data_IF_241179450368
#
_entry.id   IF_241179450368
#
_cell.length_a   1.000
_cell.length_b   1.000
_cell.length_c   1.000
_cell.angle_alpha   90.00
_cell.angle_beta   90.00
_cell.angle_gamma   90.00
#
_symmetry.space_group_name_H-M   'P 1'
#
loop_
_entity.id
_entity.type
_entity.pdbx_description
1 polymer ?
#
# COMPACT_ATOMS: atom_id res chain seq x y z
N UNK A 1 19.53 -23.20 -8.56
CA UNK A 1 18.33 -21.93 -9.15
C UNK A 1 18.10 -22.02 -7.97
N UNK A 2 18.06 -20.83 -7.07
CA UNK A 2 17.11 -20.81 -5.44
C UNK A 2 15.46 -20.99 -5.92
N UNK A 3 14.68 -21.26 -4.83
CA UNK A 3 13.62 -21.32 -5.02
C UNK A 3 12.83 -19.97 -4.46
N UNK A 4 12.58 -19.06 -5.17
CA UNK A 4 11.71 -18.29 -4.38
C UNK A 4 9.92 -18.16 -4.08
N UNK A 5 9.42 -18.10 -2.91
CA UNK A 5 8.37 -18.20 -2.54
C UNK A 5 7.21 -16.84 -2.08
N UNK A 6 6.69 -16.22 -2.63
CA UNK A 6 5.90 -15.39 -2.81
C UNK A 6 4.93 -15.37 -1.99
N UNK A 7 4.17 -14.90 -0.69
CA UNK A 7 3.25 -15.07 -0.39
C UNK A 7 2.70 -14.34 0.05
N UNK A 8 1.19 -13.91 -0.57
CA UNK A 8 0.66 -12.61 -0.62
C UNK A 8 -1.08 -13.30 -0.39
N UNK A 9 -2.10 -12.20 -0.01
CA UNK A 9 -3.50 -12.43 0.12
C UNK A 9 -3.86 -12.96 -0.46
N UNK A 10 -3.87 -12.15 -1.86
CA UNK A 10 -4.84 -12.37 -3.30
C UNK A 10 -3.90 -11.69 -4.90
N UNK A 11 -4.17 -12.79 -5.46
CA UNK A 11 -3.39 -12.14 -7.01
C UNK A 11 -4.07 -10.98 -7.30
N UNK A 12 -4.40 -10.10 -7.14
CA UNK A 12 -5.10 -8.61 -7.69
C UNK A 12 -3.66 -7.66 -6.61
N UNK A 13 -3.33 -8.13 -5.37
CA UNK A 13 -2.72 -7.37 -4.41
C UNK A 13 -1.26 -7.99 -5.00
N UNK A 14 -0.82 -9.30 -5.63
CA UNK A 14 0.39 -9.39 -6.11
C UNK A 14 0.58 -8.78 -7.23
N UNK A 15 -0.34 -9.24 -8.04
CA UNK A 15 -0.12 -7.68 -9.59
C UNK A 15 0.27 -6.56 -9.27
N UNK A 16 -0.50 -6.06 -8.56
CA UNK A 16 -0.25 -3.82 -8.20
C UNK A 16 0.56 -3.70 -6.99
N UNK A 17 1.38 -4.35 -6.57
CA UNK A 17 2.72 -4.30 -5.91
C UNK A 17 3.59 -4.91 -5.68
N UNK A 18 3.49 -6.17 -6.13
CA UNK A 18 5.12 -7.34 -6.29
C UNK A 18 4.57 -7.80 -7.20
N UNK A 19 4.30 -7.70 -8.88
CA UNK A 19 4.67 -8.27 -10.07
C UNK A 19 5.88 -7.97 -10.21
N UNK A 20 6.56 -6.41 -9.79
CA UNK A 20 7.80 -6.11 -10.81
C UNK A 20 8.93 -6.81 -10.10
N UNK A 21 9.05 -7.12 -8.47
CA UNK A 21 9.42 -8.01 -7.64
C UNK A 21 9.58 -9.29 -8.10
N UNK A 22 8.71 -9.78 -8.52
CA UNK A 22 9.09 -10.99 -9.25
C UNK A 22 9.48 -11.50 -10.39
N UNK A 23 9.08 -10.63 -11.40
CA UNK A 23 9.44 -10.75 -13.17
C UNK A 23 11.52 -10.00 -12.95
N UNK A 24 11.87 -9.26 -12.00
CA UNK A 24 12.75 -8.91 -11.76
C UNK A 24 13.83 -10.14 -10.84
N UNK A 25 12.88 -11.02 -10.25
CA UNK A 25 13.64 -11.87 -9.33
C UNK A 25 13.82 -13.13 -10.59
N UNK A 26 13.18 -13.71 -11.37
CA UNK A 26 12.88 -14.42 -12.49
C UNK A 26 14.33 -13.96 -13.51
N UNK A 27 14.58 -12.77 -14.16
CA UNK A 27 15.22 -12.67 -14.85
C UNK A 27 16.76 -12.33 -13.97
N UNK A 28 17.05 -12.36 -12.63
CA UNK A 28 17.64 -12.68 -12.07
C UNK A 28 18.25 -14.12 -11.53
N UNK A 29 17.64 -14.76 -12.39
CA UNK A 29 17.86 -16.78 -12.01
C UNK A 29 17.22 -17.23 -10.80
N UNK A 30 15.86 -16.69 -10.78
CA UNK A 30 15.00 -17.40 -9.10
C UNK A 30 14.14 -18.30 -9.85
N UNK A 31 14.07 -19.29 -9.36
CA UNK A 31 12.59 -20.04 -9.43
C UNK A 31 11.53 -19.51 -8.66
N UNK A 32 10.75 -18.60 -9.34
CA UNK A 32 9.34 -18.20 -8.17
C UNK A 32 8.25 -18.43 -8.57
N UNK A 33 7.71 -18.49 -6.92
CA UNK A 33 6.01 -19.33 -7.33
C UNK A 33 5.56 -18.53 -6.66
N UNK A 34 4.47 -17.74 -6.75
CA UNK A 34 3.49 -16.97 -6.03
C UNK A 34 2.54 -17.68 -5.29
N UNK A 35 2.37 -17.64 -4.03
CA UNK A 35 1.32 -18.17 -3.30
C UNK A 35 -0.30 -17.11 -3.50
N UNK A 36 -0.77 -17.50 -3.38
CA UNK A 36 -2.11 -16.27 -3.33
C UNK A 36 -3.45 -16.92 -3.67
N UNK A 37 -4.50 -16.41 -3.01
CA UNK A 37 -5.78 -16.60 -3.09
C UNK A 37 -5.91 -16.23 -4.75
N UNK A 38 -6.51 -16.97 -5.50
CA UNK A 38 -7.49 -16.50 -6.78
C UNK A 38 -8.58 -15.91 -7.01
N UNK A 39 -8.52 -14.78 -7.49
CA UNK A 39 -9.63 -13.50 -7.48
C UNK A 39 -9.87 -13.39 -9.08
N UNK A 40 -10.01 -14.44 -9.43
CA UNK A 40 -9.60 -14.73 -11.22
C UNK A 40 -8.88 -13.76 -12.15
N UNK A 41 -7.48 -13.70 -11.50
CA UNK A 41 -6.49 -12.97 -12.05
C UNK A 41 -5.18 -14.45 -12.06
N UNK A 42 -5.42 -15.45 -11.81
CA UNK A 42 -4.29 -16.28 -11.96
C UNK A 42 -3.43 -16.28 -13.81
N UNK A 43 -3.99 -16.23 -14.31
CA UNK A 43 -3.41 -16.54 -16.18
C UNK A 43 -2.87 -15.19 -15.83
N UNK A 44 -3.11 -14.44 -15.47
CA UNK A 44 -1.91 -12.87 -15.86
C UNK A 44 -0.70 -13.07 -14.88
N UNK A 45 -0.62 -13.27 -13.40
CA UNK A 45 0.19 -14.50 -13.01
C UNK A 45 0.86 -14.44 -13.64
N UNK A 46 0.39 -16.07 -13.75
CA UNK A 46 1.83 -17.16 -14.69
C UNK A 46 2.16 -16.53 -16.18
N UNK A 47 1.74 -15.43 -16.51
CA UNK A 47 1.94 -15.26 -17.75
C UNK A 47 2.96 -13.83 -17.55
N UNK A 48 3.26 -13.66 -15.93
CA UNK A 48 4.75 -13.44 -16.02
C UNK A 48 5.84 -14.04 -16.03
N UNK A 49 6.03 -15.45 -16.54
CA UNK A 49 6.72 -16.36 -15.89
C UNK A 49 6.87 -16.83 -14.87
N UNK A 50 5.87 -17.03 -13.91
CA UNK A 50 6.03 -17.69 -12.66
C UNK A 50 5.03 -18.72 -12.15
N UNK A 51 5.65 -19.45 -11.31
CA UNK A 51 4.51 -20.61 -10.84
C UNK A 51 3.07 -19.69 -10.16
N UNK A 52 2.47 -20.46 -10.00
CA UNK A 52 1.40 -20.03 -9.34
C UNK A 52 0.56 -21.19 -8.56
N UNK A 53 0.33 -20.98 -6.95
CA UNK A 53 -0.50 -22.22 -6.34
C UNK A 53 -1.40 -21.24 -5.52
N UNK A 54 -2.54 -21.52 -5.49
CA UNK A 54 -3.72 -21.50 -4.59
C UNK A 54 -3.34 -21.38 -3.06
N UNK A 55 -3.55 -20.27 -2.75
CA UNK A 55 -3.48 -20.17 -1.16
C UNK A 55 -5.34 -20.60 -0.75
N UNK A 56 -5.61 -21.46 0.11
CA UNK A 56 -6.62 -21.59 0.63
C UNK A 56 -7.15 -20.61 1.94
N UNK A 57 -7.66 -19.80 1.24
CA UNK A 57 -7.91 -18.87 2.59
C UNK A 57 -8.90 -17.53 2.38
N UNK A 58 -9.59 -17.64 3.43
CA UNK A 58 -10.60 -16.34 3.14
C UNK A 58 -9.79 -15.08 3.34
N UNK A 59 -9.29 -14.01 2.52
CA UNK A 59 -8.84 -12.40 3.38
C UNK A 59 -9.40 -12.10 4.39
N UNK A 60 -10.67 -11.99 4.24
CA UNK A 60 -11.62 -11.18 5.31
C UNK A 60 -11.76 -11.97 6.36
N UNK A 61 -11.44 -13.40 6.40
CA UNK A 61 -12.15 -13.97 7.73
C UNK A 61 -11.55 -13.46 8.66
N UNK A 62 -11.96 -13.73 9.71
CA UNK A 62 -11.86 -13.83 11.13
C UNK A 62 -11.58 -14.75 11.95
N UNK A 63 -12.18 -16.13 11.09
CA UNK A 63 -12.25 -17.85 12.43
C UNK A 63 -11.12 -18.15 12.57
N UNK A 64 -10.99 -18.59 13.83
CA UNK A 64 -9.29 -19.07 14.31
C UNK A 64 -9.37 -20.57 13.12
N UNK A 65 -10.36 -21.17 13.23
CA UNK A 65 -9.99 -22.22 12.22
C UNK A 65 -9.15 -22.28 10.64
N UNK A 66 -10.09 -21.17 9.98
CA UNK A 66 -9.43 -20.94 8.67
C UNK A 66 -7.97 -20.43 8.23
N UNK A 67 -7.66 -19.70 10.06
CA UNK A 67 -6.39 -18.93 10.25
C UNK A 67 -5.38 -20.26 10.75
N UNK A 68 -6.04 -21.80 11.19
CA UNK A 68 -4.35 -22.91 11.63
C UNK A 68 -4.74 -23.64 9.94
N UNK A 69 -5.85 -23.44 9.51
CA UNK A 69 -5.59 -24.75 8.15
C UNK A 69 -4.79 -23.68 7.40
N UNK A 70 -4.54 -22.09 7.31
CA UNK A 70 -3.59 -21.54 6.29
C UNK A 70 -2.34 -21.48 6.58
N UNK A 71 -2.06 -21.86 8.46
CA UNK A 71 -0.91 -22.31 8.37
C UNK A 71 -0.30 -23.47 8.58
N UNK A 72 -1.32 -24.85 8.39
CA UNK A 72 -1.27 -26.18 8.04
C UNK A 72 -0.97 -26.14 6.74
N UNK A 73 -1.31 -25.53 5.83
CA UNK A 73 -1.41 -25.33 4.29
C UNK A 73 -0.04 -25.21 4.22
N UNK A 74 0.54 -24.28 4.09
CA UNK A 74 2.10 -23.21 4.33
C UNK A 74 2.77 -24.29 4.77
N UNK A 75 2.79 -24.21 6.05
CA UNK A 75 3.76 -25.47 6.14
C UNK A 75 4.20 -26.53 5.63
N UNK A 76 3.08 -27.26 5.36
CA UNK A 76 3.31 -28.74 4.19
C UNK A 76 3.71 -28.25 3.23
N UNK A 77 3.41 -26.97 2.24
CA UNK A 77 3.77 -26.65 1.55
C UNK A 77 5.32 -26.49 1.65
N UNK A 78 6.01 -25.49 2.51
CA UNK A 78 7.13 -25.47 2.38
C UNK A 78 8.33 -26.21 2.50
N UNK A 79 7.18 -27.47 3.84
CA UNK A 79 8.12 -28.98 3.65
C UNK A 79 7.99 -29.65 2.76
N UNK A 80 7.42 -29.67 1.52
CA UNK A 80 6.87 -30.74 0.69
C UNK A 80 8.27 -30.01 -0.64
N UNK A 81 7.90 -28.44 -0.94
CA UNK A 81 8.06 -27.87 -2.09
C UNK A 81 10.27 -27.70 -1.64
N UNK A 82 10.62 -27.54 -0.23
CA UNK A 82 11.81 -26.67 0.29
C UNK A 82 11.99 -25.52 -0.37
N UNK A 83 11.54 -24.39 -0.25
CA UNK A 83 12.07 -23.21 -0.96
C UNK A 83 13.32 -22.50 -0.22
N UNK A 84 13.97 -22.12 -0.59
CA UNK A 84 15.47 -21.16 -0.11
C UNK A 84 14.95 -19.85 0.28
N UNK A 85 13.98 -19.25 -0.15
CA UNK A 85 13.34 -18.20 0.22
C UNK A 85 11.86 -17.96 0.31
N UNK A 86 11.25 -18.10 1.31
CA UNK A 86 10.05 -17.12 1.56
C UNK A 86 9.53 -15.80 2.05
N UNK A 87 9.34 -15.10 0.59
CA UNK A 87 8.82 -13.40 0.86
C UNK A 87 7.16 -13.35 1.69
N UNK A 88 7.12 -13.25 2.66
CA UNK A 88 5.72 -12.75 3.11
C UNK A 88 5.46 -11.49 3.05
N UNK A 89 4.32 -11.56 2.70
CA UNK A 89 4.16 -9.53 2.33
C UNK A 89 2.74 -9.22 3.07
N UNK A 90 2.63 -8.76 4.13
CA UNK A 90 1.30 -8.14 4.96
C UNK A 90 1.12 -8.84 6.13
N UNK A 91 0.96 -8.44 7.16
CA UNK A 91 0.91 -8.76 8.43
C UNK A 91 0.32 -10.67 8.67
N UNK A 92 -0.89 -10.96 8.36
CA UNK A 92 -1.26 -11.99 8.43
C UNK A 92 -0.02 -13.33 7.93
N UNK A 93 0.27 -13.06 6.11
CA UNK A 93 1.39 -13.64 5.87
C UNK A 93 2.75 -13.46 6.90
N UNK A 94 2.73 -12.77 7.05
CA UNK A 94 4.18 -12.31 8.11
C UNK A 94 4.16 -13.10 8.89
N UNK A 95 2.88 -12.80 9.91
CA UNK A 95 2.01 -14.15 10.83
C UNK A 95 2.32 -15.74 10.48
N UNK A 96 1.50 -16.27 9.87
CA UNK A 96 1.31 -17.44 9.28
C UNK A 96 2.55 -18.19 8.24
N UNK A 97 2.41 -17.54 7.46
CA UNK A 97 4.16 -17.96 6.58
C UNK A 97 5.02 -17.90 7.30
N UNK A 98 5.93 -16.85 8.06
CA UNK A 98 6.89 -16.63 8.72
C UNK A 98 6.62 -18.38 10.11
N UNK A 99 5.85 -17.87 10.69
CA UNK A 99 5.78 -19.38 11.68
C UNK A 99 5.97 -20.52 10.54
N UNK A 100 4.91 -20.60 9.60
CA UNK A 100 5.27 -21.92 8.82
C UNK A 100 7.00 -22.12 8.22
N UNK A 101 7.54 -20.88 7.77
CA UNK A 101 9.00 -21.11 7.29
C UNK A 101 9.98 -21.57 8.31
N UNK A 102 9.23 -21.56 9.88
CA UNK A 102 10.36 -21.32 10.67
C UNK A 102 10.22 -22.58 11.12
N UNK A 103 9.13 -23.32 11.03
CA UNK A 103 9.12 -25.14 11.31
C UNK A 103 9.23 -25.61 9.95
N UNK A 104 9.47 -25.38 8.99
CA UNK A 104 10.03 -25.94 7.80
C UNK A 104 11.29 -26.05 7.75
N UNK A 105 12.01 -24.65 8.33
CA UNK A 105 13.30 -24.40 8.36
C UNK A 105 13.84 -23.76 6.93
N UNK A 106 13.09 -23.21 6.71
CA UNK A 106 12.92 -22.49 5.47
C UNK A 106 14.44 -21.52 5.56
N UNK A 107 15.80 -21.04 4.79
CA UNK A 107 17.04 -20.85 4.93
C UNK A 107 16.87 -19.08 5.32
N UNK A 108 15.86 -18.61 3.98
CA UNK A 108 15.83 -17.29 4.36
C UNK A 108 14.39 -16.54 4.04
N UNK A 109 13.77 -16.24 5.13
CA UNK A 109 12.63 -15.54 5.21
C UNK A 109 12.44 -14.08 5.14
N UNK A 110 12.06 -13.40 4.14
CA UNK A 110 12.07 -11.55 3.90
C UNK A 110 9.95 -11.58 4.48
N UNK A 111 10.53 -10.93 4.97
CA UNK A 111 8.78 -10.66 5.73
C UNK A 111 8.67 -8.81 5.50
N UNK A 112 7.68 -8.27 4.60
CA UNK A 112 7.02 -6.83 4.45
C UNK A 112 6.43 -6.64 4.82
N UNK A 113 6.36 -5.36 5.61
CA UNK A 113 5.42 -5.02 6.72
C UNK A 113 4.69 -3.57 5.47
N UNK A 114 3.86 -3.83 5.22
CA UNK A 114 2.70 -2.69 4.11
C UNK A 114 2.04 -2.24 4.91
N UNK A 115 2.39 -1.92 6.02
CA UNK A 115 1.07 -1.33 6.89
C UNK A 115 0.57 -2.14 8.20
N UNK A 116 0.64 -1.64 9.35
CA UNK A 116 -0.22 -2.64 10.69
C UNK A 116 -1.76 -2.75 10.57
N UNK A 117 -2.08 -1.57 9.75
CA UNK A 117 -4.01 -1.29 10.05
C UNK A 117 -4.21 -0.82 11.38
N UNK A 118 -5.66 -1.38 11.65
CA UNK A 118 -6.14 -1.09 12.51
C UNK A 118 -5.83 -1.94 14.38
N UNK A 119 -5.05 -2.74 13.61
CA UNK A 119 -4.80 -4.05 15.12
C UNK A 119 -3.64 -3.33 15.93
N UNK A 120 -2.97 -2.14 15.81
CA UNK A 120 -1.78 -1.71 16.62
C UNK A 120 -2.43 -0.11 16.43
N UNK A 121 -3.68 0.21 16.37
CA UNK A 121 -4.02 1.89 16.83
C UNK A 121 -4.23 1.96 17.96
N UNK A 122 -4.31 1.61 18.88
CA UNK A 122 -5.16 1.35 20.18
C UNK A 122 -3.88 1.68 21.01
N UNK A 123 -4.54 2.59 22.27
CA UNK A 123 -3.15 3.38 23.48
C UNK A 123 -3.54 1.57 24.23
N UNK A 124 -4.06 0.87 24.13
CA UNK A 124 -4.24 -0.22 24.96
C UNK A 124 -3.65 -1.90 24.15
N UNK A 125 -3.27 -2.69 24.33
CA UNK A 125 -3.23 -3.19 23.80
C UNK A 125 -3.77 -4.41 24.06
N UNK A 126 -4.85 -5.57 23.49
CA UNK A 126 -5.64 -6.34 23.42
C UNK A 126 -4.48 -7.61 23.69
N UNK A 127 -5.04 -8.64 24.81
CA UNK A 127 -4.55 -10.15 24.69
C UNK A 127 -4.33 -10.79 23.44
N UNK A 128 -5.29 -10.56 23.00
CA UNK A 128 -5.45 -11.38 21.38
C UNK A 128 -3.97 -10.41 20.62
N UNK A 129 -3.55 -9.56 20.45
CA UNK A 129 -2.82 -8.53 20.19
C UNK A 129 -1.36 -9.05 20.80
N UNK A 130 -1.66 -8.70 21.59
CA UNK A 130 -0.14 -9.74 22.63
C UNK A 130 0.06 -10.87 22.13
N UNK A 131 -0.69 -11.77 22.26
CA UNK A 131 -0.90 -13.09 21.57
C UNK A 131 0.10 -12.91 20.19
N UNK A 132 -0.62 -12.39 19.22
CA UNK A 132 -0.02 -12.24 17.75
C UNK A 132 1.25 -11.51 18.23
N UNK A 133 1.79 -10.36 18.87
CA UNK A 133 3.35 -10.36 18.85
C UNK A 133 4.60 -11.12 19.14
N UNK A 134 3.86 -11.98 20.27
CA UNK A 134 4.65 -12.97 21.03
C UNK A 134 4.96 -14.00 19.82
N UNK A 135 3.98 -14.69 18.97
CA UNK A 135 3.77 -15.51 17.91
C UNK A 135 4.80 -14.74 16.61
N UNK A 136 4.36 -13.17 16.68
CA UNK A 136 5.77 -12.77 15.37
C UNK A 136 7.44 -12.88 15.64
N UNK A 137 7.53 -12.29 17.73
CA UNK A 137 8.73 -12.63 18.15
C UNK A 137 9.35 -13.31 17.84
N UNK A 138 8.22 -14.98 18.20
CA UNK A 138 8.89 -16.22 17.73
C UNK A 138 9.92 -16.44 16.61
N UNK A 139 8.73 -16.17 15.49
CA UNK A 139 9.17 -16.18 14.52
C UNK A 139 10.51 -15.85 13.57
N UNK A 140 10.41 -14.32 13.76
CA UNK A 140 11.46 -13.56 13.97
C UNK A 140 12.74 -13.77 14.41
N UNK A 141 12.77 -14.31 15.82
CA UNK A 141 14.01 -14.54 16.65
C UNK A 141 14.88 -15.34 16.19
N UNK A 142 15.51 -15.55 14.99
CA UNK A 142 16.31 -16.65 14.15
C UNK A 142 17.39 -16.28 13.24
N UNK A 143 18.35 -16.88 12.80
CA UNK A 143 18.91 -16.69 11.74
C UNK A 143 18.32 -16.47 10.18
N UNK A 144 18.99 -15.86 9.35
CA UNK A 144 17.88 -15.90 7.99
C UNK A 144 16.44 -14.96 8.05
N UNK A 145 16.42 -14.11 9.27
CA UNK A 145 14.62 -13.63 8.79
C UNK A 145 15.36 -12.08 8.67
N UNK A 146 14.81 -11.78 7.62
CA UNK A 146 14.88 -9.98 6.98
C UNK A 146 13.55 -9.42 7.25
N UNK A 147 13.00 -7.90 7.90
CA UNK A 147 11.99 -7.63 7.92
C UNK A 147 12.25 -6.20 7.03
N UNK A 148 11.37 -5.73 5.96
CA UNK A 148 11.23 -4.89 4.95
C UNK A 148 9.81 -3.73 5.88
N UNK A 149 10.28 -2.49 6.24
CA UNK A 149 9.85 -1.79 6.81
C UNK A 149 9.16 -0.25 5.82
N UNK A 150 7.94 -0.02 5.56
CA UNK A 150 7.89 1.31 4.60
C UNK A 150 7.89 2.38 5.07
N UNK A 151 7.95 2.54 6.78
CA UNK A 151 7.94 3.71 7.39
C UNK A 151 8.40 3.17 8.85
N UNK A 152 9.30 4.41 9.50
CA UNK A 152 10.03 4.45 10.88
C UNK A 152 9.26 4.09 11.62
N UNK A 153 8.08 4.48 12.02
CA UNK A 153 7.07 3.97 12.84
C UNK A 153 6.61 2.70 12.92
N UNK A 154 6.73 1.85 12.17
CA UNK A 154 6.24 0.24 12.00
C UNK A 154 7.41 0.03 12.27
N UNK A 155 8.68 0.24 11.86
CA UNK A 155 9.92 -0.36 12.39
C UNK A 155 10.12 0.05 13.76
N UNK A 156 9.83 0.99 14.46
CA UNK A 156 10.44 1.39 16.06
C UNK A 156 9.48 0.60 16.71
N UNK A 157 7.97 0.71 16.50
CA UNK A 157 6.42 -0.29 17.09
C UNK A 157 8.00 -2.12 16.97
N UNK A 158 7.88 -2.34 16.46
CA UNK A 158 8.13 -3.72 16.03
C UNK A 158 9.65 -3.94 17.18
N UNK A 159 10.33 -3.13 17.01
CA UNK A 159 11.77 -3.16 18.08
C UNK A 159 11.18 -2.87 19.26
N UNK A 160 10.22 -1.57 19.86
CA UNK A 160 10.11 -1.36 21.13
C UNK A 160 9.34 -3.00 21.58
N UNK A 161 8.90 -3.57 21.25
CA UNK A 161 7.84 -4.61 20.96
C UNK A 161 8.91 -6.13 21.58
N UNK A 162 10.00 -5.51 21.10
CA UNK A 162 11.14 -7.22 20.56
C UNK A 162 10.81 -8.11 19.63
N UNK A 163 10.03 -7.58 18.61
CA UNK A 163 9.39 -8.56 17.42
C UNK A 163 11.03 -8.62 16.95
N UNK A 164 11.30 -7.29 16.28
CA UNK A 164 12.61 -7.85 15.46
C UNK A 164 13.54 -7.09 16.40
N UNK A 165 15.07 -7.44 16.02
CA UNK A 165 16.31 -7.16 16.16
C UNK A 165 16.78 -5.66 14.95
N UNK A 166 17.96 -4.93 15.47
CA UNK A 166 18.50 -3.95 14.63
C UNK A 166 18.51 -4.50 13.32
N UNK A 167 19.33 -5.49 13.88
CA UNK A 167 19.96 -6.36 12.23
C UNK A 167 19.65 -6.88 11.23
N UNK A 168 18.09 -6.67 11.64
CA UNK A 168 16.69 -7.71 10.57
C UNK A 168 15.95 -6.73 9.93
N UNK A 169 16.36 -5.03 10.49
CA UNK A 169 15.32 -4.51 9.29
C UNK A 169 15.82 -3.82 8.01
N UNK A 170 15.25 -3.99 7.50
CA UNK A 170 15.76 -3.05 5.92
C UNK A 170 14.06 -1.89 5.64
N UNK A 171 14.79 -0.72 5.18
CA UNK A 171 13.95 -0.08 4.45
C UNK A 171 13.31 0.31 3.26
N UNK A 172 12.56 -0.05 2.76
CA UNK A 172 11.58 0.27 1.82
C UNK A 172 10.64 1.02 1.30
N UNK A 173 10.85 2.61 0.87
CA UNK A 173 9.57 3.15 0.89
C UNK A 173 8.38 2.73 -0.37
N UNK A 174 7.18 2.10 0.72
CA UNK A 174 6.01 1.38 -0.39
C UNK A 174 6.95 0.59 -1.45
N UNK A 175 5.49 0.28 -1.87
CA UNK A 175 6.11 -0.76 -3.66
C UNK A 175 6.89 -0.09 -5.14
N UNK A 176 7.15 1.11 -4.68
CA UNK A 176 8.05 1.87 -5.73
C UNK A 176 6.93 1.75 -6.82
N UNK A 177 7.04 2.98 -8.22
CA UNK A 177 6.98 3.49 -9.23
C UNK A 177 7.47 3.34 -10.61
N UNK A 178 6.60 2.96 -11.34
CA UNK A 178 7.99 3.17 -12.49
C UNK A 178 7.77 4.49 -12.92
N UNK A 179 8.64 4.98 -12.70
CA UNK A 179 9.06 6.61 -13.77
C UNK A 179 8.99 7.05 -14.83
N UNK A 180 8.81 6.16 -15.94
CA UNK A 180 8.51 6.07 -17.41
C UNK A 180 7.01 6.13 -17.25
N UNK A 181 6.53 4.85 -16.80
CA UNK A 181 4.56 4.54 -16.97
C UNK A 181 4.46 5.98 -16.26
N UNK A 182 4.26 6.35 -15.65
CA UNK A 182 3.97 7.79 -14.29
C UNK A 182 5.07 8.56 -14.82
N UNK A 183 5.67 9.29 -16.14
CA UNK A 183 5.93 9.98 -16.22
C UNK A 183 5.42 11.59 -15.74
N UNK A 184 6.08 12.55 -15.20
CA UNK A 184 5.77 13.76 -14.98
C UNK A 184 5.24 14.06 -15.90
N UNK A 185 4.14 15.02 -15.66
CA UNK A 185 3.20 15.31 -16.53
C UNK A 185 2.61 16.93 -15.81
N UNK A 186 2.85 18.07 -16.70
CA UNK A 186 2.16 19.27 -16.61
C UNK A 186 0.95 19.01 -16.34
N UNK A 187 0.28 20.32 -15.27
CA UNK A 187 -0.94 20.50 -15.20
C UNK A 187 -1.91 20.84 -16.42
N UNK A 188 -2.58 19.92 -16.87
CA UNK A 188 -3.53 20.11 -18.26
C UNK A 188 -3.91 21.50 -17.86
N UNK A 189 -4.14 22.01 -19.27
CA UNK A 189 -4.93 23.53 -19.30
C UNK A 189 -6.72 22.67 -19.64
N UNK A 190 -7.32 23.40 -18.69
CA UNK A 190 -9.43 23.09 -18.58
C UNK A 190 -9.78 24.01 -17.89
N UNK A 191 -11.35 24.17 -18.11
CA UNK A 191 -12.10 24.95 -17.84
C UNK A 191 -12.49 24.93 -16.24
N UNK A 192 -11.73 23.21 -15.82
CA UNK A 192 -12.07 23.20 -14.26
C UNK A 192 -11.38 22.62 -13.68
N UNK A 193 -11.03 23.03 -12.13
CA UNK A 193 -9.73 22.08 -11.78
C UNK A 193 -10.27 21.11 -10.98
N UNK A 194 -9.75 19.81 -11.21
CA UNK A 194 -10.12 18.24 -10.53
C UNK A 194 -9.29 17.88 -9.71
N UNK A 195 -10.24 17.73 -8.31
CA UNK A 195 -9.31 16.99 -6.99
C UNK A 195 -9.53 15.67 -7.48
N UNK A 196 -9.09 15.14 -7.56
CA UNK A 196 -9.02 13.43 -7.07
C UNK A 196 -8.81 12.76 -5.82
N UNK A 197 -9.64 11.57 -5.95
CA UNK A 197 -9.13 10.32 -4.70
C UNK A 197 -9.39 9.60 -5.23
N UNK A 198 -7.78 8.43 -4.81
CA UNK A 198 -7.84 7.29 -5.33
C UNK A 198 -7.73 6.28 -4.33
N UNK A 199 -8.44 5.20 -4.13
CA UNK A 199 -8.93 4.64 -2.96
C UNK A 199 -9.84 3.47 -3.21
N UNK A 200 -9.55 2.30 -2.60
CA UNK A 200 -10.78 1.42 -2.03
C UNK A 200 -11.82 2.23 -1.49
N UNK A 201 -13.41 2.30 -1.61
CA UNK A 201 -14.15 3.19 -0.82
C UNK A 201 -14.34 2.74 0.82
N UNK A 202 -12.96 2.93 1.61
CA UNK A 202 -13.50 2.67 2.64
C UNK A 202 -13.36 3.61 3.58
N UNK A 203 -14.02 4.03 4.61
CA UNK A 203 -14.24 4.97 5.65
C UNK A 203 -13.21 5.54 6.05
N UNK A 204 -12.07 4.50 6.54
CA UNK A 204 -10.50 4.75 7.29
C UNK A 204 -9.82 5.48 6.10
N UNK A 205 -10.14 5.22 4.79
CA UNK A 205 -9.42 6.19 3.60
C UNK A 205 -9.62 7.54 3.42
N UNK A 206 -10.77 8.18 4.43
CA UNK A 206 -10.83 9.39 4.40
C UNK A 206 -12.13 10.04 3.60
N UNK A 207 -12.69 8.94 2.39
CA UNK A 207 -13.30 9.58 1.88
C UNK A 207 -14.55 10.42 2.32
N UNK A 208 -15.09 10.05 3.23
CA UNK A 208 -16.27 11.02 3.73
C UNK A 208 -15.78 12.63 4.15
N UNK A 209 -14.48 12.19 4.71
CA UNK A 209 -13.99 13.39 5.09
C UNK A 209 -13.86 14.65 4.00
N UNK A 210 -13.33 13.74 2.87
CA UNK A 210 -13.06 14.69 1.57
C UNK A 210 -14.63 15.41 1.02
N UNK A 211 -15.47 14.49 0.70
CA UNK A 211 -16.73 15.02 0.69
C UNK A 211 -17.16 16.05 1.39
N UNK A 212 -16.86 15.66 3.10
CA UNK A 212 -17.33 16.96 3.42
C UNK A 212 -16.57 18.55 3.74
N UNK A 213 -15.57 17.95 3.27
CA UNK A 213 -14.22 19.52 2.69
C UNK A 213 -14.96 19.78 1.33
N UNK A 214 -15.70 18.92 0.33
CA UNK A 214 -15.66 19.76 -0.98
C UNK A 214 -17.45 20.11 -0.88
N UNK A 215 -18.32 19.53 0.08
CA UNK A 215 -19.10 20.43 0.39
C UNK A 215 -18.97 21.86 1.25
N UNK A 216 -18.36 21.90 1.86
CA UNK A 216 -17.44 23.53 2.62
C UNK A 216 -17.33 24.32 1.34
N UNK A 217 -17.02 23.89 0.30
CA UNK A 217 -16.10 24.24 -0.51
C UNK A 217 -17.46 24.36 -2.21
N UNK A 218 -17.95 23.99 -2.04
CA UNK A 218 -19.13 23.88 -2.92
C UNK A 218 -19.66 25.20 -3.23
N UNK A 219 -19.88 26.20 -2.20
CA UNK A 219 -21.12 27.67 -2.75
C UNK A 219 -19.83 28.27 -3.37
N UNK A 220 -18.48 28.28 -2.78
CA UNK A 220 -17.58 29.30 -3.67
C UNK A 220 -16.88 28.62 -5.71
N UNK A 221 -17.07 27.29 -5.62
CA UNK A 221 -16.25 26.06 -6.32
C UNK A 221 -17.12 25.51 -7.49
N UNK A 222 -18.19 25.54 -6.94
CA UNK A 222 -19.92 24.59 -7.97
C UNK A 222 -19.48 25.32 -9.33
N UNK A 223 -19.24 24.35 -10.58
CA UNK A 223 -19.27 24.61 -12.18
C UNK A 223 -17.32 25.25 -12.03
N UNK A 224 -16.86 25.17 -11.20
CA UNK A 224 -14.75 25.15 -11.32
C UNK A 224 -14.59 24.44 -11.10
N UNK A 225 -14.70 23.71 -10.18
CA UNK A 225 -14.16 22.30 -9.55
C UNK A 225 -14.93 20.84 -9.82
N UNK A 226 -14.41 20.08 -9.99
CA UNK A 226 -14.74 18.50 -9.90
C UNK A 226 -13.90 17.61 -9.07
N UNK A 227 -14.92 17.06 -7.73
CA UNK A 227 -14.25 16.16 -7.07
C UNK A 227 -14.20 14.71 -7.31
N UNK A 228 -13.25 13.49 -8.04
CA UNK A 228 -13.41 12.43 -8.37
C UNK A 228 -12.91 11.83 -7.53
N UNK A 229 -13.83 10.38 -7.07
CA UNK A 229 -13.75 9.78 -6.08
C UNK A 229 -13.65 8.09 -7.31
N UNK A 230 -12.45 8.07 -7.28
CA UNK A 230 -11.55 6.83 -7.97
C UNK A 230 -11.52 5.69 -7.06
N UNK A 231 -12.41 4.34 -7.24
CA UNK A 231 -12.48 3.32 -6.34
C UNK A 231 -13.37 1.91 -6.17
N UNK A 232 -13.34 1.08 -6.07
CA UNK A 232 -14.73 0.25 -6.12
C UNK A 232 -15.00 -0.04 -4.78
N UNK A 233 -16.06 -0.60 -4.42
CA UNK A 233 -16.31 -1.06 -3.36
C UNK A 233 -16.18 -2.43 -2.69
N UNK A 234 -15.99 -2.64 -1.70
CA UNK A 234 -14.96 -3.32 -0.78
C UNK A 234 -15.83 -4.29 0.16
N UNK A 235 -15.60 -5.26 0.36
CA UNK A 235 -15.71 -6.69 1.43
C UNK A 235 -15.73 -6.18 2.53
N UNK A 236 -15.07 -4.96 2.96
CA UNK A 236 -14.37 -4.88 4.93
C UNK A 236 -15.77 -3.88 5.14
N UNK A 237 -16.33 -4.85 6.46
CA UNK A 237 -17.29 -4.68 7.28
C UNK A 237 -17.54 -2.69 7.24
N UNK A 238 -16.09 -2.08 7.06
CA UNK A 238 -16.37 -0.55 7.00
C UNK A 238 -16.41 0.37 5.86
N UNK A 239 -16.01 -0.55 4.91
CA UNK A 239 -16.36 -0.23 3.51
C UNK A 239 -17.78 0.85 3.17
N UNK A 240 -18.06 1.61 2.46
CA UNK A 240 -19.19 2.49 1.98
C UNK A 240 -20.12 1.79 1.35
N UNK A 241 -21.12 1.32 1.60
CA UNK A 241 -22.56 1.10 0.54
C UNK A 241 -22.58 1.83 -0.41
N UNK A 242 -22.81 1.26 -1.74
CA UNK A 242 -23.05 1.87 -3.03
C UNK A 242 -24.13 3.01 -2.58
N UNK A 243 -25.05 2.57 -1.77
CA UNK A 243 -26.30 3.71 -1.57
C UNK A 243 -25.72 4.82 -0.56
N UNK A 244 -24.88 4.71 0.11
CA UNK A 244 -24.23 5.96 0.85
C UNK A 244 -23.38 6.58 -0.39
N UNK A 245 -22.76 5.83 -0.79
CA UNK A 245 -21.98 6.72 -2.28
C UNK A 245 -22.62 7.64 -3.19
N UNK A 246 -23.74 6.77 -3.51
CA UNK A 246 -24.88 7.78 -4.13
C UNK A 246 -25.50 8.68 -3.57
N UNK A 247 -25.98 8.93 -2.41
CA UNK A 247 -25.93 9.69 -1.73
C UNK A 247 -25.05 10.97 -1.14
N UNK A 248 -23.83 10.62 -1.27
CA UNK A 248 -22.92 11.73 -1.46
C UNK A 248 -21.94 12.39 -3.14
N UNK A 249 -23.04 11.62 -3.66
CA UNK A 249 -22.25 11.83 -5.06
C UNK A 249 -23.38 12.78 -6.15
N UNK A 250 -22.98 13.77 -6.67
CA UNK A 250 -24.44 14.21 -7.13
C UNK A 250 -24.13 14.10 -8.66
N UNK A 251 -22.93 13.56 -8.82
CA UNK A 251 -22.81 13.63 -10.82
C UNK A 251 -22.02 14.47 -11.37
N UNK A 252 -21.83 15.85 -10.57
CA UNK A 252 -21.77 17.04 -11.02
C UNK A 252 -20.42 17.23 -10.77
N UNK A 253 -20.29 17.88 -9.63
CA UNK A 253 -19.46 18.37 -8.60
C UNK A 253 -18.68 17.81 -7.86
N UNK A 254 -19.59 16.50 -7.00
CA UNK A 254 -18.76 15.05 -6.48
C UNK A 254 -19.42 14.42 -7.11
N UNK A 255 -17.97 13.13 -8.18
CA UNK A 255 -18.25 12.07 -8.83
C UNK A 255 -17.95 10.83 -8.48
N UNK A 256 -18.44 9.98 -8.02
CA UNK A 256 -17.99 8.52 -7.66
C UNK A 256 -17.39 7.68 -9.17
N UNK A 257 -16.26 7.76 -9.59
CA UNK A 257 -16.26 7.17 -10.76
C UNK A 257 -16.34 5.71 -10.57
N UNK A 258 -16.23 4.78 -9.27
CA UNK A 258 -16.21 3.35 -9.36
C UNK A 258 -14.72 2.79 -9.78
N UNK A 259 -14.80 1.77 -9.25
CA UNK A 259 -13.38 0.89 -9.94
C UNK A 259 -12.84 1.01 -11.41
N UNK A 260 -11.80 1.61 -11.58
CA UNK A 260 -10.77 1.85 -12.49
C UNK A 260 -9.84 1.33 -13.07
N UNK A 261 -9.48 0.88 -14.18
CA UNK A 261 -7.89 0.52 -14.38
C UNK A 261 -6.79 1.61 -15.18
N UNK A 262 -7.80 2.44 -15.89
CA UNK A 262 -6.87 3.93 -15.98
C UNK A 262 -6.84 5.03 -15.29
N UNK A 263 -5.66 4.68 -13.57
CA UNK A 263 -6.04 6.00 -12.68
C UNK A 263 -5.06 6.44 -13.43
N UNK A 264 -3.65 6.15 -13.91
CA UNK A 264 -2.92 7.05 -14.46
C UNK A 264 -3.66 8.08 -15.88
N UNK A 265 -3.98 8.09 -16.51
CA UNK A 265 -4.50 8.91 -16.94
C UNK A 265 -5.85 9.98 -16.24
N UNK A 266 -6.07 9.74 -15.47
CA UNK A 266 -7.20 10.00 -14.60
C UNK A 266 -5.97 11.16 -13.76
N UNK A 267 -4.88 10.66 -13.09
CA UNK A 267 -4.24 11.31 -12.33
C UNK A 267 -3.31 12.50 -13.42
N UNK A 268 -3.16 11.87 -14.37
CA UNK A 268 -3.00 12.76 -15.41
C UNK A 268 -3.73 14.18 -15.90
N UNK A 269 -5.10 14.08 -15.86
CA UNK A 269 -6.06 14.95 -15.92
C UNK A 269 -5.81 15.29 -14.94
N UNK A 270 -5.90 14.97 -13.24
CA UNK A 270 -6.35 15.66 -12.04
C UNK A 270 -5.31 16.87 -11.75
N UNK A 271 -5.51 17.81 -10.74
CA UNK A 271 -5.07 18.91 -10.38
C UNK A 271 -4.30 19.01 -9.09
N UNK A 272 -5.40 17.80 -8.07
CA UNK A 272 -4.99 17.98 -6.75
C UNK A 272 -5.48 16.62 -6.67
N UNK A 273 -4.12 16.34 -5.95
CA UNK A 273 -4.93 14.61 -5.06
C UNK A 273 -4.93 14.89 -3.45
N UNK A 274 -6.28 14.51 -3.35
CA UNK A 274 -6.52 14.47 -1.46
C UNK A 274 -6.71 13.11 -1.09
N UNK A 275 -6.21 12.87 -0.12
CA UNK A 275 -6.12 11.63 0.44
C UNK A 275 -6.26 11.64 1.81
N UNK A 276 -7.11 12.05 2.53
CA UNK A 276 -7.48 12.20 4.07
C UNK A 276 -7.60 10.84 4.60
N UNK A 277 -6.09 9.78 4.54
CA UNK A 277 -6.27 8.66 5.00
C UNK A 277 -6.41 8.70 6.48
N UNK A 278 -7.08 8.34 7.87
CA UNK A 278 -6.55 7.80 9.05
C UNK A 278 -6.25 6.62 9.01
N UNK A 279 -6.12 5.51 8.38
CA UNK A 279 -6.37 4.27 8.01
C UNK A 279 -4.16 4.09 8.66
N UNK A 280 -3.63 3.49 9.05
CA UNK A 280 -2.51 3.07 10.02
C UNK A 280 -1.89 2.40 8.41
N UNK A 281 -1.59 3.01 7.51
CA UNK A 281 -0.81 2.51 5.96
C UNK A 281 0.67 2.54 5.94
N UNK A 282 1.46 1.34 5.41
CA UNK A 282 2.74 1.43 4.24
C UNK A 282 2.50 2.87 4.08
N UNK A 283 3.35 2.71 2.75
CA UNK A 283 3.82 4.03 2.18
C UNK A 283 2.69 3.76 0.85
N UNK A 284 0.75 4.44 0.49
CA UNK A 284 -0.16 4.70 0.24
C UNK A 284 0.70 4.41 -1.99
N UNK A 285 -0.13 3.36 -1.97
CA UNK A 285 0.88 3.19 -3.73
C UNK A 285 -0.27 4.47 -4.48
N UNK A 286 -1.17 4.89 -4.32
CA UNK A 286 -1.90 6.24 -4.90
C UNK A 286 -0.93 7.48 -4.80
N UNK A 287 -0.52 7.75 -3.15
CA UNK A 287 0.07 8.63 -3.42
C UNK A 287 1.64 8.64 -3.88
N UNK A 288 2.18 7.76 -4.11
CA UNK A 288 3.74 7.52 -4.82
C UNK A 288 3.29 7.96 -6.00
N UNK A 289 2.23 7.34 -6.73
CA UNK A 289 1.45 7.30 -7.98
C UNK A 289 1.40 8.86 -8.60
N UNK A 290 0.94 9.59 -7.17
CA UNK A 290 0.72 11.06 -7.65
C UNK A 290 1.56 11.77 -7.75
N UNK A 291 2.46 11.87 -6.98
CA UNK A 291 3.61 12.54 -6.96
C UNK A 291 4.94 11.91 -8.08
N UNK A 292 4.93 10.98 -8.80
CA UNK A 292 5.57 10.16 -9.78
C UNK A 292 5.22 11.05 -11.01
N UNK A 293 3.60 11.65 -11.47
CA UNK A 293 2.99 12.71 -11.99
C UNK A 293 2.84 13.99 -12.04
N UNK A 294 3.31 14.08 -10.64
CA UNK A 294 3.49 15.60 -10.42
C UNK A 294 2.86 16.26 -10.01
N UNK A 295 1.82 15.73 -8.84
CA UNK A 295 0.32 16.31 -8.27
C UNK A 295 1.32 16.49 -7.32
N UNK A 296 0.34 18.20 -6.48
CA UNK A 296 0.46 18.43 -5.31
C UNK A 296 -0.39 17.72 -4.62
N UNK A 297 -0.26 17.19 -3.00
CA UNK A 297 -1.12 16.29 -2.18
C UNK A 297 -1.40 16.66 -0.85
N UNK A 298 -2.78 16.62 -1.04
CA UNK A 298 -2.99 17.04 0.64
C UNK A 298 -3.49 15.83 0.80
N UNK A 299 -2.52 15.55 2.37
CA UNK A 299 -3.20 13.86 3.14
C UNK A 299 -3.00 14.11 4.28
N UNK A 300 -2.99 13.26 5.92
CA UNK A 300 -3.16 13.39 6.68
C UNK A 300 -1.64 13.23 7.44
N UNK A 301 -1.07 14.05 8.63
CA UNK A 301 -0.37 13.52 9.25
C UNK A 301 -0.61 12.11 9.77
N UNK A 302 -0.30 11.22 9.37
CA UNK A 302 -0.72 10.08 9.67
C UNK A 302 0.41 9.04 9.04
N UNK A 303 0.45 7.59 9.79
CA UNK A 303 1.65 6.94 9.81
C UNK A 303 1.45 6.49 8.13
N UNK A 304 2.59 6.33 7.11
CA UNK A 304 2.54 6.35 5.70
C UNK A 304 2.10 7.57 4.57
N UNK A 305 0.94 8.08 5.35
CA UNK A 305 0.63 9.23 4.24
C UNK A 305 1.70 10.29 4.43
N UNK A 306 2.03 10.88 5.59
CA UNK A 306 3.66 11.69 6.05
C UNK A 306 4.64 10.98 5.31
N UNK A 307 4.85 10.16 4.75
CA UNK A 307 6.01 9.93 4.43
C UNK A 307 6.16 10.41 2.95
N UNK A 308 5.11 10.72 2.08
CA UNK A 308 5.11 11.12 0.75
C UNK A 308 5.20 12.45 0.75
N UNK A 309 4.74 13.40 1.89
CA UNK A 309 4.98 14.83 2.26
C UNK A 309 5.52 15.56 2.73
N UNK A 310 6.37 16.44 2.22
CA UNK A 310 6.93 17.81 3.27
C UNK A 310 5.83 19.17 3.31
N UNK A 311 5.39 19.23 4.05
CA UNK A 311 4.30 20.23 4.39
C UNK A 311 4.74 21.12 3.85
N UNK A 312 4.07 21.75 3.38
CA UNK A 312 4.60 23.22 2.64
C UNK A 312 5.62 23.30 1.36
N UNK A 313 5.84 22.26 0.84
CA UNK A 313 7.01 22.05 0.11
C UNK A 313 6.32 21.17 -1.38
N UNK A 314 5.70 19.99 -1.14
CA UNK A 314 5.55 19.20 -2.57
C UNK A 314 3.95 18.90 -1.56
N UNK A 315 2.86 19.69 -1.34
CA UNK A 315 1.68 19.49 -0.73
C UNK A 315 1.51 20.23 0.72
N UNK A 316 -0.02 19.32 1.12
CA UNK A 316 0.30 19.99 2.82
C UNK A 316 -0.35 18.63 3.57
N UNK A 317 0.44 18.94 4.86
CA UNK A 317 -0.73 17.79 5.67
C UNK A 317 -1.55 18.18 6.25
N UNK A 318 -2.82 17.57 6.90
CA UNK A 318 -3.82 17.71 7.78
C UNK A 318 -4.01 16.92 8.91
N UNK A 319 -4.77 17.61 10.13
CA UNK A 319 -5.54 16.13 11.13
C UNK A 319 -5.76 15.73 10.59
N UNK A 320 -6.18 14.11 11.13
CA UNK A 320 -6.80 12.99 11.25
C UNK A 320 -8.93 13.82 11.07
N UNK A 321 -9.14 13.61 10.33
CA UNK A 321 -10.66 13.89 10.29
C UNK A 321 -11.04 15.08 10.44
N UNK A 322 -10.23 15.93 9.68
CA UNK A 322 -10.66 17.62 9.88
C UNK A 322 -10.92 17.55 8.74
N UNK A 323 -12.83 18.08 8.08
CA UNK A 323 -13.03 18.08 6.56
C UNK A 323 -12.72 19.91 6.92
N UNK A 324 -12.86 20.59 8.15
CA UNK A 324 -12.80 21.96 7.86
C UNK A 324 -11.07 22.55 7.34
N UNK A 325 -10.02 21.74 8.00
CA UNK A 325 -8.95 22.02 7.96
C UNK A 325 -8.07 21.75 5.77
N UNK A 326 -8.51 20.42 5.61
CA UNK A 326 -9.14 19.73 4.25
C UNK A 326 -9.34 20.86 3.37
N UNK A 327 -10.63 21.47 3.85
CA UNK A 327 -11.31 23.09 2.82
C UNK A 327 -9.96 23.66 2.72
N UNK A 328 -9.43 24.68 3.79
CA UNK A 328 -8.80 25.43 3.68
C UNK A 328 -7.23 25.12 2.75
N UNK A 329 -7.07 24.01 3.08
CA UNK A 329 -5.23 23.65 2.28
C UNK A 329 -5.87 23.51 0.46
N UNK A 330 -7.55 22.78 0.33
CA UNK A 330 -7.45 23.17 -1.01
C UNK A 330 -7.59 24.09 -1.53
N UNK A 331 -8.60 24.97 -0.84
CA UNK A 331 -8.54 26.29 -1.16
C UNK A 331 -7.37 27.36 -1.24
N UNK A 332 -6.53 27.19 -0.73
CA UNK A 332 -5.10 27.22 -0.92
C UNK A 332 -4.52 27.03 -3.02
N UNK A 333 -4.58 25.98 -2.71
CA UNK A 333 -4.66 25.13 -4.18
C UNK A 333 -5.19 25.30 -5.09
N UNK A 334 -6.46 25.96 -4.78
CA UNK A 334 -7.52 25.80 -5.64
C UNK A 334 -7.03 27.17 -6.68
N UNK A 335 -6.55 28.17 -5.49
CA UNK A 335 -6.75 29.61 -6.46
C UNK A 335 -5.37 30.17 -6.63
N UNK A 336 -4.44 28.93 -6.55
CA UNK A 336 -3.33 29.14 -7.24
C UNK A 336 -2.41 28.28 -8.04
N UNK A 337 -2.46 28.47 -8.98
CA UNK A 337 -2.15 27.63 -9.70
C UNK A 337 -0.78 27.15 -9.87
N UNK A 338 0.25 28.85 -9.76
CA UNK A 338 1.71 28.53 -9.59
C UNK A 338 2.15 27.95 -8.48
N UNK A 339 1.44 27.83 -7.13
CA UNK A 339 1.50 27.06 -5.82
C UNK A 339 1.51 25.49 -6.54
N UNK A 340 0.27 25.05 -6.98
CA UNK A 340 0.56 23.87 -7.55
C UNK A 340 1.19 23.34 -8.62
N UNK A 341 1.78 24.32 -9.30
CA UNK A 341 2.78 23.63 -10.72
C UNK A 341 4.02 23.47 -9.77
N UNK A 342 4.53 24.24 -8.77
CA UNK A 342 5.60 24.37 -8.02
C UNK A 342 6.06 23.06 -7.48
N UNK A 343 4.90 22.74 -6.55
CA UNK A 343 4.00 21.76 -5.28
C UNK A 343 4.36 19.78 -6.35
N UNK A 344 3.63 20.56 -7.43
CA UNK A 344 4.43 19.11 -8.56
C UNK A 344 5.33 18.79 -8.78
N UNK A 345 5.94 19.82 -9.56
CA UNK A 345 7.10 19.69 -9.19
C UNK A 345 8.34 19.12 -8.30
N UNK A 346 8.18 19.30 -7.23
CA UNK A 346 8.39 18.91 -6.30
C UNK A 346 8.05 17.64 -5.65
N UNK A 347 6.83 16.96 -5.80
CA UNK A 347 6.13 15.45 -5.41
C UNK A 347 7.14 14.67 -6.91
N UNK A 348 7.65 15.35 -7.62
CA UNK A 348 8.39 14.72 -8.99
C UNK A 348 9.71 14.28 -8.52
N UNK A 349 10.60 15.08 -8.01
CA UNK A 349 11.19 15.47 -6.96
C UNK A 349 11.61 14.23 -6.00
N UNK A 350 10.80 14.42 -5.13
CA UNK A 350 10.66 13.31 -4.35
C UNK A 350 10.30 11.80 -4.34
N UNK A 351 9.45 11.89 -5.86
CA UNK A 351 8.98 10.56 -7.26
C UNK A 351 10.17 9.41 -6.86
N UNK A 352 11.02 10.65 -7.84
CA UNK A 352 12.76 10.22 -8.39
C UNK A 352 13.62 9.82 -7.68
N UNK A 353 13.56 10.72 -5.91
CA UNK A 353 14.33 10.32 -4.92
C UNK A 353 14.46 8.93 -4.04
N UNK A 354 13.26 8.89 -3.60
CA UNK A 354 12.52 7.51 -2.72
C UNK A 354 11.54 6.78 -3.26
N UNK A 355 11.08 7.20 -4.37
CA UNK A 355 9.80 5.96 -4.37
C UNK A 355 10.49 4.97 -6.12
N UNK A 356 11.60 5.68 -6.42
CA UNK A 356 12.07 4.56 -7.62
C UNK A 356 11.32 3.18 -8.06
N UNK A 357 11.02 2.36 -8.91
CA UNK A 357 10.82 1.34 -8.90
C UNK A 357 12.08 0.19 -9.03
N UNK A 358 13.27 0.78 -9.61
CA UNK A 358 14.45 0.33 -9.63
C UNK A 358 15.02 0.05 -8.19
N UNK A 359 15.11 1.25 -7.59
CA UNK A 359 15.45 1.28 -6.24
C UNK A 359 15.43 0.05 -5.69
N UNK A 360 13.92 0.25 -5.85
CA UNK A 360 13.12 -1.13 -4.65
C UNK A 360 13.38 -2.56 -4.84
N UNK A 361 13.54 -2.48 -6.61
CA UNK A 361 13.91 -3.76 -6.93
C UNK A 361 15.47 -4.24 -6.99
N UNK A 362 16.12 -3.18 -6.78
CA UNK A 362 17.69 -3.32 -6.68
C UNK A 362 18.52 -4.21 -5.01
N UNK A 363 16.91 -3.11 -3.89
CA UNK A 363 17.33 -3.84 -2.52
C UNK A 363 16.54 -5.04 -2.64
N UNK A 364 15.51 -5.30 -3.21
CA UNK A 364 14.89 -6.84 -2.85
C UNK A 364 15.49 -7.75 -3.42
N UNK A 365 16.36 -7.52 -4.38
CA UNK A 365 17.99 -8.53 -5.05
C UNK A 365 18.82 -8.81 -3.83
N UNK A 366 19.30 -7.79 -3.23
CA UNK A 366 19.63 -7.25 -2.25
C UNK A 366 20.47 -8.57 -1.03
N UNK A 367 18.71 -8.40 -0.85
CA UNK A 367 17.98 -9.23 0.70
C UNK A 367 18.25 -10.59 -0.15
N UNK A 368 17.52 -11.07 -1.15
CA UNK A 368 17.38 -11.81 -1.59
C UNK A 368 18.64 -12.83 -2.01
N UNK A 369 19.56 -12.45 -2.11
CA UNK A 369 21.17 -12.55 -2.69
C UNK A 369 21.70 -13.36 -1.20
N UNK A 370 21.60 -13.22 0.05
CA UNK A 370 21.64 -13.30 1.39
C UNK A 370 21.29 -14.98 1.69
N UNK A 371 20.58 -15.34 0.52
CA UNK A 371 20.42 -16.94 1.09
C UNK A 371 21.67 -17.92 0.63
N UNK A 372 22.61 -16.91 -0.40
CA UNK A 372 23.86 -17.29 -0.43
C UNK A 372 24.82 -17.75 0.73
N UNK A 373 24.77 -16.94 1.99
CA UNK A 373 25.52 -16.28 3.26
C UNK A 373 24.72 -17.69 4.18
N UNK A 374 23.71 -17.99 4.34
CA UNK A 374 23.31 -18.64 5.02
C UNK A 374 23.55 -20.47 4.85
#
# INVERSE_FOLDING_TARGET
MSRLFIVVNEDRFFLSHRKDIAVAAVAAGYDVTVVAKDTGRKEEVVALGVNYIELPVNPTGKNIGQELETFHFLWRLFRKERPDIVHNVGLKQILWGGLAARFARVPLVVNAVSGLGVMFSGDKLSLSTRAIMRMLSFSHHRKGVCVIFQNEDDSQLFLRHGIVTPGQQYFIKGSGVDLKDFSYTPESEGDKINVIFTARMVKEKGVVTLVQAAELLRKDYEGKVEFWLCGGLSGNPKALSENELRLMCDGKYIKWLGYRTDVRELLMKSHIVAFPSYYREGVPKSLIEASAIGRPIVTTDSVGCRDVVEDGVNGFLIPVKDAATLADRLRILLNDRELRMSMGRKSREFAERDFSIDAVLKTHLAIYAKVNEL
#
